data_IF_371512690849
#
_entry.id   IF_371512690849
#
_cell.length_a   1.000
_cell.length_b   1.000
_cell.length_c   1.000
_cell.angle_alpha   90.00
_cell.angle_beta   90.00
_cell.angle_gamma   90.00
#
_symmetry.space_group_name_H-M   'P 1'
#
loop_
_entity.id
_entity.type
_entity.pdbx_description
1 polymer ?
#
# COMPACT_ATOMS: atom_id res chain seq x y z
N UNK A 1 -24.23 -74.75 -29.54
CA UNK A 1 -25.14 -73.83 -29.17
C UNK A 1 -24.49 -72.41 -28.90
N UNK A 2 -24.53 -71.54 -30.10
CA UNK A 2 -23.74 -70.21 -30.24
C UNK A 2 -24.45 -69.20 -29.39
N UNK A 3 -24.42 -68.39 -28.37
CA UNK A 3 -24.53 -67.45 -28.02
C UNK A 3 -24.08 -66.02 -27.77
N UNK A 4 -24.51 -65.45 -28.90
CA UNK A 4 -23.96 -64.18 -29.78
C UNK A 4 -23.88 -62.83 -28.80
N UNK A 5 -22.78 -62.72 -28.34
CA UNK A 5 -22.25 -61.51 -27.86
C UNK A 5 -22.59 -59.96 -28.45
N UNK A 6 -23.33 -59.35 -28.40
CA UNK A 6 -23.90 -58.07 -28.65
C UNK A 6 -22.76 -56.91 -28.60
N UNK A 7 -22.72 -55.77 -29.93
CA UNK A 7 -21.77 -54.89 -29.68
C UNK A 7 -22.39 -53.76 -28.95
N UNK A 8 -22.02 -53.14 -28.11
CA UNK A 8 -22.76 -51.68 -28.07
C UNK A 8 -21.80 -50.98 -29.28
N UNK A 9 -22.93 -49.89 -29.42
CA UNK A 9 -22.41 -49.05 -30.74
C UNK A 9 -21.50 -47.37 -30.36
N UNK A 10 -21.12 -47.68 -29.35
CA UNK A 10 -20.18 -46.21 -28.79
C UNK A 10 -19.02 -46.72 -27.87
N UNK A 11 -17.71 -46.61 -28.74
CA UNK A 11 -16.37 -46.73 -28.34
C UNK A 11 -15.73 -46.24 -27.59
N UNK A 12 -16.08 -45.66 -26.56
CA UNK A 12 -14.87 -44.97 -25.42
C UNK A 12 -13.80 -45.45 -25.12
N UNK A 13 -13.04 -45.24 -25.61
CA UNK A 13 -11.48 -45.81 -25.57
C UNK A 13 -11.38 -45.82 -23.51
N UNK A 14 -11.54 -47.06 -23.08
CA UNK A 14 -10.93 -46.69 -22.04
C UNK A 14 -9.37 -46.89 -21.77
N UNK A 15 -9.04 -45.87 -21.30
CA UNK A 15 -7.12 -45.68 -21.00
C UNK A 15 -7.35 -46.11 -19.58
N UNK A 16 -5.76 -47.28 -19.95
CA UNK A 16 -5.30 -48.13 -19.57
C UNK A 16 -5.08 -47.34 -17.95
N UNK A 17 -4.89 -46.97 -16.78
CA UNK A 17 -4.32 -46.22 -16.13
C UNK A 17 -3.01 -46.79 -15.67
N UNK A 18 -1.75 -46.49 -16.17
CA UNK A 18 -0.63 -46.93 -15.80
C UNK A 18 -0.29 -46.83 -14.79
N UNK A 19 -0.69 -47.38 -13.51
CA UNK A 19 0.20 -47.34 -12.26
C UNK A 19 2.00 -47.29 -12.60
N UNK A 20 2.64 -45.76 -12.50
CA UNK A 20 3.72 -45.26 -12.63
C UNK A 20 3.80 -45.60 -10.63
N UNK A 21 5.84 -45.36 -11.16
CA UNK A 21 5.45 -46.43 -9.81
C UNK A 21 6.59 -45.40 -9.17
N UNK A 22 7.62 -45.77 -7.59
CA UNK A 22 8.01 -44.88 -6.76
C UNK A 22 8.80 -43.34 -6.98
N UNK A 23 8.27 -42.62 -7.60
CA UNK A 23 9.04 -41.47 -8.25
C UNK A 23 8.34 -39.89 -8.33
N UNK A 24 7.51 -40.01 -7.86
CA UNK A 24 6.38 -38.58 -7.67
C UNK A 24 7.30 -37.87 -7.31
N UNK A 25 7.22 -36.31 -8.05
CA UNK A 25 7.87 -35.11 -7.61
C UNK A 25 6.31 -34.97 -6.91
N UNK A 26 6.68 -34.13 -5.86
CA UNK A 26 5.63 -33.98 -4.37
C UNK A 26 5.18 -32.54 -5.44
N UNK A 27 3.91 -32.51 -5.35
CA UNK A 27 3.38 -31.52 -6.01
C UNK A 27 3.44 -30.58 -4.74
N UNK A 28 4.03 -29.56 -4.21
CA UNK A 28 4.20 -28.22 -3.65
C UNK A 28 2.81 -28.06 -3.39
N UNK A 29 2.52 -28.96 -1.62
CA UNK A 29 0.45 -28.09 -1.54
C UNK A 29 1.30 -27.18 -1.50
N UNK A 30 -0.12 -26.41 -1.86
CA UNK A 30 0.13 -24.93 -1.82
C UNK A 30 0.09 -24.16 -0.72
N UNK A 31 1.04 -23.70 -0.80
CA UNK A 31 2.31 -23.25 0.12
C UNK A 31 1.35 -22.43 1.28
N UNK A 32 1.92 -23.74 2.45
CA UNK A 32 1.67 -22.12 3.83
C UNK A 32 2.70 -20.91 3.83
N UNK A 33 2.36 -20.19 3.18
CA UNK A 33 3.15 -18.55 3.40
C UNK A 33 3.10 -18.65 4.95
N UNK A 34 4.30 -18.93 5.40
CA UNK A 34 4.53 -18.67 6.39
C UNK A 34 5.76 -17.00 6.88
N UNK A 35 4.96 -16.11 7.21
CA UNK A 35 5.62 -14.75 7.43
C UNK A 35 7.15 -15.10 7.65
N UNK A 36 8.23 -14.21 7.01
CA UNK A 36 9.38 -14.48 7.66
C UNK A 36 9.67 -13.65 9.07
N UNK A 37 10.50 -14.51 9.80
CA UNK A 37 10.45 -14.14 11.22
C UNK A 37 10.88 -12.91 11.54
N UNK A 38 11.70 -12.35 10.38
CA UNK A 38 12.58 -11.13 10.62
C UNK A 38 11.96 -10.02 11.29
N UNK A 39 10.65 -9.40 11.14
CA UNK A 39 10.29 -8.01 11.64
C UNK A 39 8.89 -8.18 12.44
N UNK A 40 9.97 -8.51 13.91
CA UNK A 40 9.01 -8.63 15.13
C UNK A 40 7.72 -7.29 15.34
N UNK A 41 8.29 -6.05 14.38
CA UNK A 41 7.14 -4.91 14.30
C UNK A 41 5.58 -5.18 13.80
N UNK A 42 6.08 -5.60 12.58
CA UNK A 42 4.99 -6.09 11.55
C UNK A 42 3.87 -7.14 11.98
N UNK A 43 4.23 -7.83 12.64
CA UNK A 43 3.15 -8.74 13.29
C UNK A 43 2.17 -8.52 13.92
N UNK A 44 2.52 -7.08 14.89
CA UNK A 44 0.98 -6.55 15.62
C UNK A 44 0.38 -5.86 14.95
N UNK A 45 0.82 -5.14 13.77
CA UNK A 45 -0.27 -4.72 12.85
C UNK A 45 -0.59 -5.67 11.26
N UNK A 46 -1.15 -6.27 11.37
CA UNK A 46 -1.74 -7.41 10.57
C UNK A 46 -2.28 -6.34 9.40
N UNK A 47 -1.48 -6.14 8.32
CA UNK A 47 -2.13 -4.98 7.30
C UNK A 47 -3.81 -5.37 6.78
N UNK A 48 -4.16 -4.68 6.81
CA UNK A 48 -6.04 -4.58 6.02
C UNK A 48 -6.11 -5.57 5.17
N UNK A 49 -4.76 -5.23 4.18
CA UNK A 49 -5.07 -6.52 2.76
C UNK A 49 -4.97 -8.16 3.59
N UNK A 50 -4.14 -8.23 4.48
CA UNK A 50 -3.95 -9.62 4.81
C UNK A 50 -5.21 -10.39 4.86
N UNK A 51 -6.00 -9.64 5.69
CA UNK A 51 -7.41 -10.27 6.48
C UNK A 51 -8.41 -10.32 4.89
N UNK A 52 -8.30 -9.68 4.35
CA UNK A 52 -9.03 -9.10 2.84
C UNK A 52 -8.50 -10.31 1.58
N UNK A 53 -7.51 -11.24 1.75
CA UNK A 53 -6.81 -11.50 0.68
C UNK A 53 -7.62 -12.61 -0.10
N UNK A 54 -8.28 -13.17 -1.08
CA UNK A 54 -9.09 -14.43 -1.65
C UNK A 54 -8.12 -15.50 -1.98
N UNK A 55 -8.59 -16.64 -1.63
CA UNK A 55 -7.72 -17.47 -2.13
C UNK A 55 -7.13 -17.56 -3.53
N UNK A 56 -5.99 -17.76 -3.18
CA UNK A 56 -5.35 -17.67 -5.01
C UNK A 56 -4.90 -16.16 -5.08
N UNK A 57 -5.52 -15.03 -4.14
CA UNK A 57 -4.62 -13.95 -4.42
C UNK A 57 -3.25 -12.93 -3.89
N UNK A 58 -2.39 -12.34 -4.73
CA UNK A 58 -0.98 -12.12 -4.09
C UNK A 58 -0.76 -10.83 -4.54
N UNK A 59 -0.52 -10.39 -3.27
CA UNK A 59 -0.20 -8.94 -3.21
C UNK A 59 1.21 -8.52 -4.20
N UNK A 60 1.17 -7.99 -5.55
CA UNK A 60 2.01 -7.46 -6.40
C UNK A 60 2.58 -6.35 -5.90
N UNK A 61 2.34 -5.36 -5.56
CA UNK A 61 2.68 -4.18 -4.93
C UNK A 61 2.25 -3.15 -3.60
N UNK A 62 3.50 -2.94 -2.51
CA UNK A 62 2.29 -2.19 -1.69
C UNK A 62 3.04 -0.82 -1.63
N UNK A 63 2.34 0.20 -1.37
CA UNK A 63 2.76 1.67 -0.75
C UNK A 63 2.00 2.13 0.04
N UNK A 64 2.38 2.98 0.93
CA UNK A 64 2.09 3.96 1.49
C UNK A 64 2.14 5.57 1.35
N UNK A 65 1.84 6.04 1.95
CA UNK A 65 1.51 7.71 2.36
C UNK A 65 2.99 8.22 2.24
N UNK A 66 3.99 8.91 1.18
CA UNK A 66 4.90 9.20 1.24
C UNK A 66 5.57 10.18 2.67
N UNK A 67 6.98 10.26 2.97
CA UNK A 67 7.28 10.60 4.19
C UNK A 67 6.82 12.78 3.94
N UNK A 68 6.70 13.21 2.95
CA UNK A 68 6.79 14.74 2.57
C UNK A 68 5.62 14.97 3.32
N UNK A 69 4.66 14.10 3.97
CA UNK A 69 3.20 14.82 4.64
C UNK A 69 4.02 15.09 6.12
N UNK A 70 5.13 14.97 6.58
CA UNK A 70 6.40 16.04 8.04
C UNK A 70 6.75 17.16 7.18
N UNK A 71 7.10 17.56 6.07
CA UNK A 71 7.77 18.41 5.66
C UNK A 71 7.01 19.76 6.57
N UNK A 72 5.42 20.17 6.89
CA UNK A 72 5.51 21.00 7.33
C UNK A 72 5.81 21.01 8.98
N UNK A 73 5.60 19.74 9.49
CA UNK A 73 6.19 19.47 10.64
C UNK A 73 7.73 19.90 11.13
N UNK A 74 8.39 19.41 9.84
CA UNK A 74 10.07 19.70 10.26
C UNK A 74 10.46 21.05 10.24
N UNK A 75 10.15 21.62 9.40
CA UNK A 75 9.63 23.10 9.41
C UNK A 75 9.47 24.17 10.29
N UNK A 76 8.42 23.67 10.79
CA UNK A 76 8.09 24.00 12.59
C UNK A 76 8.82 24.10 13.55
N UNK A 77 9.45 22.59 12.99
CA UNK A 77 10.94 22.38 14.18
C UNK A 77 11.37 23.26 14.18
N UNK A 78 11.84 23.12 12.62
CA UNK A 78 13.34 23.97 12.61
C UNK A 78 13.19 25.65 13.47
N UNK A 79 12.10 26.14 12.95
CA UNK A 79 11.48 28.06 13.31
C UNK A 79 11.67 27.18 15.10
N UNK A 80 10.76 26.53 15.64
CA UNK A 80 11.20 26.39 17.21
C UNK A 80 12.68 26.46 17.80
N UNK A 81 12.89 25.51 17.19
CA UNK A 81 14.89 25.39 18.10
C UNK A 81 15.35 26.98 17.53
N UNK A 82 15.27 27.50 16.31
CA UNK A 82 15.52 28.82 16.22
C UNK A 82 15.17 29.73 16.82
N UNK A 83 14.01 30.12 17.12
CA UNK A 83 13.28 31.19 17.91
C UNK A 83 13.86 30.82 19.81
N UNK A 84 14.02 29.67 20.26
CA UNK A 84 14.73 28.87 21.08
C UNK A 84 15.99 29.31 21.16
N UNK A 85 16.67 29.37 20.51
CA UNK A 85 18.38 29.66 20.00
C UNK A 85 18.47 30.92 20.80
N UNK A 86 17.44 32.08 19.69
CA UNK A 86 17.54 33.22 19.75
C UNK A 86 16.97 33.79 21.14
N UNK A 87 16.09 33.00 21.73
CA UNK A 87 15.79 33.85 23.56
C UNK A 87 16.97 33.55 23.81
N UNK A 88 18.01 32.80 24.15
CA UNK A 88 18.81 32.01 24.73
C UNK A 88 20.33 32.87 24.82
N UNK A 89 20.42 34.28 23.39
CA UNK A 89 21.21 34.76 23.07
C UNK A 89 21.07 36.18 23.54
N UNK A 90 19.60 36.81 23.73
CA UNK A 90 19.25 37.62 24.07
C UNK A 90 19.68 38.28 25.25
N UNK A 91 20.26 39.40 25.74
CA UNK A 91 20.14 39.88 26.83
C UNK A 91 19.46 41.35 27.18
N UNK A 92 18.03 41.22 26.66
CA UNK A 92 16.81 41.85 26.80
C UNK A 92 15.80 41.14 26.89
N UNK A 93 15.56 41.26 28.55
CA UNK A 93 14.58 40.33 29.05
C UNK A 93 13.17 40.66 28.45
N UNK A 94 12.78 41.18 27.50
CA UNK A 94 11.01 41.65 26.56
C UNK A 94 11.02 40.50 25.22
N UNK A 95 12.62 40.71 24.96
CA UNK A 95 12.58 39.59 23.90
C UNK A 95 13.04 38.03 24.03
N UNK A 96 13.74 38.16 25.11
CA UNK A 96 13.90 36.65 25.88
C UNK A 96 12.84 36.02 25.62
N UNK A 97 11.59 36.44 27.00
CA UNK A 97 10.39 35.98 26.80
C UNK A 97 9.53 36.05 25.82
N UNK A 98 9.69 37.10 24.92
CA UNK A 98 9.10 37.01 23.71
C UNK A 98 9.07 35.59 22.51
N UNK A 99 10.41 35.50 22.76
CA UNK A 99 11.00 34.38 21.70
C UNK A 99 10.74 33.21 22.23
N UNK A 100 10.82 33.18 23.73
CA UNK A 100 10.57 31.46 24.32
C UNK A 100 8.86 31.55 24.44
N UNK A 101 8.18 31.85 24.40
CA UNK A 101 6.45 32.21 24.20
C UNK A 101 6.43 31.83 22.76
N UNK A 102 7.16 32.40 21.84
CA UNK A 102 6.95 32.08 20.34
C UNK A 102 7.19 30.41 19.81
N UNK A 103 8.58 30.46 20.52
CA UNK A 103 8.98 29.20 20.55
C UNK A 103 8.09 28.14 21.28
N UNK A 104 7.24 28.54 22.00
CA UNK A 104 6.76 27.22 22.51
C UNK A 104 5.43 27.11 21.91
N UNK A 105 4.67 28.09 21.04
CA UNK A 105 3.52 28.08 20.50
C UNK A 105 3.54 27.46 19.50
N UNK A 106 5.05 27.58 18.41
CA UNK A 106 5.46 27.31 17.29
C UNK A 106 5.82 25.69 17.63
N UNK A 107 6.24 25.06 18.57
CA UNK A 107 6.33 23.93 18.92
C UNK A 107 4.99 23.03 19.08
N UNK A 108 4.00 23.65 19.97
CA UNK A 108 2.95 23.05 19.85
C UNK A 108 2.10 22.95 18.28
N UNK A 109 2.42 24.00 17.80
CA UNK A 109 1.90 23.72 16.11
C UNK A 109 2.78 22.09 15.46
N UNK A 110 4.40 22.43 15.50
CA UNK A 110 5.25 21.21 14.90
C UNK A 110 4.72 20.07 15.16
N UNK A 111 4.04 20.20 17.12
CA UNK A 111 4.04 18.43 17.69
C UNK A 111 2.19 18.13 17.10
N UNK A 112 1.72 19.18 16.44
CA UNK A 112 0.51 18.82 16.11
C UNK A 112 0.21 18.38 14.72
N UNK A 113 1.16 19.15 13.85
CA UNK A 113 1.09 18.54 12.28
C UNK A 113 2.41 17.24 12.17
N UNK A 114 3.13 16.60 13.25
CA UNK A 114 3.74 15.59 13.44
C UNK A 114 2.93 14.78 13.76
N UNK A 115 1.63 14.64 14.81
CA UNK A 115 0.93 13.38 15.06
C UNK A 115 -0.41 13.41 13.83
N UNK A 116 -0.47 14.39 13.35
CA UNK A 116 -1.05 14.33 12.05
C UNK A 116 -0.88 13.78 11.04
N UNK A 117 0.74 13.56 10.36
CA UNK A 117 1.05 13.71 9.57
C UNK A 117 1.94 11.84 10.10
N UNK A 118 1.60 11.50 11.25
CA UNK A 118 1.74 10.01 11.58
C UNK A 118 0.92 9.25 11.17
N UNK A 119 -0.77 9.97 11.53
CA UNK A 119 -1.67 9.41 11.93
C UNK A 119 -2.22 8.99 10.28
N UNK A 120 -2.02 10.14 9.50
CA UNK A 120 -2.11 10.01 8.04
C UNK A 120 -1.42 8.60 7.37
N UNK A 121 0.06 8.55 8.00
CA UNK A 121 0.65 7.75 7.25
C UNK A 121 0.24 6.24 7.80
N UNK A 122 -0.14 5.81 8.74
CA UNK A 122 -0.03 4.69 9.39
C UNK A 122 -1.82 4.34 9.11
N UNK A 123 -2.37 5.38 8.77
CA UNK A 123 -4.01 4.59 7.86
C UNK A 123 -4.35 5.04 6.92
N UNK A 124 -3.27 5.33 5.70
CA UNK A 124 -3.81 5.11 4.76
C UNK A 124 -2.66 3.98 3.97
N UNK A 125 -3.27 3.03 3.35
CA UNK A 125 -2.83 2.35 2.57
C UNK A 125 -3.16 1.52 1.14
N UNK A 126 -2.27 1.12 0.38
CA UNK A 126 -2.68 1.21 -1.20
C UNK A 126 -1.83 -0.23 -1.36
N UNK A 127 -2.80 -1.02 -1.99
CA UNK A 127 -2.24 -2.36 -2.70
C UNK A 127 -2.70 -2.48 -4.05
N UNK A 128 -1.84 -3.32 -4.62
CA UNK A 128 -2.07 -3.99 -5.82
C UNK A 128 -1.90 -5.44 -5.84
N UNK A 129 -2.82 -5.95 -5.74
CA UNK A 129 -3.01 -7.43 -6.21
C UNK A 129 -3.04 -7.94 -7.48
N UNK A 130 -3.10 -9.26 -7.59
CA UNK A 130 -3.13 -9.82 -8.78
C UNK A 130 -4.82 -9.62 -9.82
N UNK A 131 -5.66 -9.21 -9.13
CA UNK A 131 -7.11 -9.29 -8.99
C UNK A 131 -7.87 -7.47 -9.05
N UNK A 132 -7.11 -6.93 -8.00
CA UNK A 132 -7.52 -5.56 -7.76
C UNK A 132 -6.85 -4.51 -7.53
N UNK A 133 -6.91 -3.65 -7.46
CA UNK A 133 -6.49 -2.28 -6.92
C UNK A 133 -7.05 -1.90 -5.64
N UNK A 134 -6.73 -2.37 -4.39
CA UNK A 134 -6.84 -1.60 -2.94
C UNK A 134 -6.54 -0.52 -2.12
N UNK A 135 -7.46 1.02 -1.80
CA UNK A 135 -7.03 1.95 -1.64
C UNK A 135 -7.91 1.91 -0.42
N UNK A 136 -7.09 1.67 0.80
CA UNK A 136 -7.67 2.49 2.20
C UNK A 136 -7.15 3.38 2.48
N UNK A 137 -8.10 4.82 3.44
CA UNK A 137 -7.69 5.84 4.25
C UNK A 137 -8.55 5.96 5.00
N UNK A 138 -8.18 6.38 6.09
CA UNK A 138 -8.95 7.17 7.53
C UNK A 138 -8.78 6.51 8.54
N UNK A 139 -8.53 6.52 9.37
CA UNK A 139 -8.69 6.00 10.88
C UNK A 139 -9.60 5.78 11.91
N UNK A 140 -10.62 7.29 11.77
CA UNK A 140 -11.51 6.99 12.15
C UNK A 140 -12.96 6.95 11.35
N UNK A 141 -13.03 7.92 9.90
CA UNK A 141 -13.81 6.97 9.14
C UNK A 141 -13.05 6.12 8.12
N UNK A 142 -13.53 5.47 7.83
CA UNK A 142 -12.42 4.22 7.26
C UNK A 142 -12.98 4.76 5.18
N UNK A 143 -12.56 4.65 5.24
CA UNK A 143 -12.94 5.09 3.44
C UNK A 143 -12.05 3.71 2.46
N UNK A 144 -12.41 2.48 2.05
CA UNK A 144 -11.99 1.60 1.04
C UNK A 144 -12.79 2.17 -0.10
N UNK A 145 -11.54 2.29 -1.16
CA UNK A 145 -11.48 1.68 -3.09
C UNK A 145 -11.35 0.61 -3.18
N UNK A 146 -12.10 -0.10 -3.64
CA UNK A 146 -11.57 -1.38 -4.35
C UNK A 146 -11.83 -1.07 -5.69
N UNK A 147 -10.95 -1.92 -6.76
CA UNK A 147 -11.28 -1.75 -8.03
C UNK A 147 -10.65 -2.78 -8.64
N UNK A 148 -11.42 -3.48 -9.16
CA UNK A 148 -10.74 -5.22 -10.19
C UNK A 148 -9.83 -4.46 -11.35
N UNK A 149 -8.97 -5.47 -11.71
CA UNK A 149 -7.38 -5.11 -12.47
C UNK A 149 -8.09 -4.99 -13.88
N UNK A 150 -9.27 -5.76 -14.03
CA UNK A 150 -10.15 -5.99 -15.45
C UNK A 150 -11.00 -4.29 -16.08
N UNK A 151 -11.28 -4.06 -14.75
CA UNK A 151 -12.18 -2.77 -14.99
C UNK A 151 -11.30 -1.80 -14.97
N UNK A 152 -9.72 -1.37 -14.83
CA UNK A 152 -9.32 -0.68 -14.91
C UNK A 152 -8.83 0.13 -16.56
N UNK A 153 -9.18 1.16 -16.67
CA UNK A 153 -9.41 1.59 -18.64
C UNK A 153 -7.90 2.45 -18.29
N UNK A 154 -7.80 3.35 -17.47
CA UNK A 154 -6.52 4.54 -17.47
C UNK A 154 -5.65 4.65 -15.98
N UNK A 155 -4.79 4.42 -15.89
CA UNK A 155 -4.18 5.22 -14.65
C UNK A 155 -2.91 6.58 -15.13
N UNK A 156 -3.18 7.59 -14.48
CA UNK A 156 -2.97 8.84 -14.73
C UNK A 156 -1.41 8.86 -14.01
N UNK A 157 -0.46 9.47 -13.95
CA UNK A 157 0.18 9.74 -12.56
C UNK A 157 0.80 11.62 -13.31
N UNK A 158 0.40 12.11 -12.01
CA UNK A 158 0.84 13.69 -11.49
C UNK A 158 1.61 13.71 -10.92
N UNK A 159 2.94 14.38 -11.25
CA UNK A 159 4.51 14.87 -10.58
C UNK A 159 4.87 16.13 -10.28
N UNK A 160 4.92 16.51 -9.30
CA UNK A 160 5.30 18.07 -9.19
C UNK A 160 6.95 17.89 -9.58
N UNK A 161 8.01 19.07 -10.28
CA UNK A 161 9.35 19.14 -10.02
C UNK A 161 10.01 18.37 -8.93
N UNK A 162 9.37 18.99 -7.75
CA UNK A 162 9.85 18.35 -6.58
C UNK A 162 9.51 16.91 -6.18
N UNK A 163 8.02 16.58 -6.55
CA UNK A 163 7.28 14.95 -6.87
C UNK A 163 8.48 13.97 -7.36
N UNK A 164 9.06 14.64 -8.69
CA UNK A 164 10.03 13.83 -9.05
C UNK A 164 11.42 13.61 -8.87
N UNK A 165 11.96 14.36 -8.34
CA UNK A 165 13.14 14.39 -7.00
C UNK A 165 12.66 13.51 -6.00
N UNK A 166 11.94 13.79 -5.17
CA UNK A 166 11.98 13.08 -4.29
C UNK A 166 10.67 11.99 -4.30
N UNK A 167 10.51 11.26 -5.71
CA UNK A 167 9.70 10.27 -5.88
C UNK A 167 8.62 10.01 -5.46
N UNK A 168 7.59 11.01 -5.44
CA UNK A 168 6.31 10.90 -5.18
C UNK A 168 5.16 11.59 -5.60
N UNK A 169 4.13 11.44 -5.96
CA UNK A 169 2.97 11.68 -7.11
C UNK A 169 1.82 11.49 -6.65
N UNK A 170 0.95 11.71 -7.21
CA UNK A 170 -0.57 11.64 -7.17
C UNK A 170 -0.84 10.58 -8.61
N UNK A 171 -1.65 9.81 -8.11
CA UNK A 171 -1.78 8.42 -9.17
C UNK A 171 -3.87 8.81 -9.23
N UNK A 172 -4.09 8.88 -10.30
CA UNK A 172 -5.58 8.69 -10.59
C UNK A 172 -5.92 7.56 -11.34
N UNK A 173 -6.81 6.99 -11.36
CA UNK A 173 -7.25 5.77 -11.60
C UNK A 173 -8.25 5.97 -11.89
N UNK A 174 -8.71 5.32 -13.54
CA UNK A 174 -10.10 5.58 -14.28
C UNK A 174 -10.36 4.03 -14.43
N UNK A 175 -11.65 3.60 -14.26
CA UNK A 175 -12.28 2.53 -14.20
C UNK A 175 -13.33 2.69 -15.38
N UNK A 176 -13.82 1.62 -15.93
CA UNK A 176 -15.07 1.57 -16.75
C UNK A 176 -16.12 1.86 -16.21
N UNK A 177 -16.52 3.37 -16.70
CA UNK A 177 -17.84 3.47 -15.96
C UNK A 177 -17.54 5.39 -15.05
N UNK A 178 -18.45 5.38 -13.98
CA UNK A 178 -18.11 6.41 -13.33
C UNK A 178 -16.97 6.30 -12.00
N UNK A 179 -15.95 5.52 -12.39
CA UNK A 179 -15.39 4.41 -11.30
C UNK A 179 -14.01 5.52 -11.21
N UNK A 180 -13.46 6.55 -10.48
CA UNK A 180 -12.59 7.58 -10.20
C UNK A 180 -12.03 7.57 -9.13
N UNK A 181 -10.56 7.08 -8.93
CA UNK A 181 -10.17 7.43 -7.79
C UNK A 181 -8.43 7.95 -7.86
N UNK A 182 -8.64 8.97 -6.81
CA UNK A 182 -7.38 9.58 -6.98
C UNK A 182 -6.34 9.61 -5.55
N UNK A 183 -5.25 8.83 -5.64
CA UNK A 183 -4.69 8.52 -4.64
C UNK A 183 -3.58 9.95 -4.71
N UNK A 184 -3.61 10.44 -3.64
CA UNK A 184 -2.34 11.47 -3.16
C UNK A 184 -1.03 11.36 -2.78
N UNK A 185 -0.27 12.22 -3.49
CA UNK A 185 1.37 11.25 -2.33
C UNK A 185 1.99 10.03 -2.13
N UNK A 186 2.06 9.40 -3.07
CA UNK A 186 2.12 8.31 -3.02
C UNK A 186 3.77 7.87 -3.23
N UNK A 187 4.14 7.01 -2.59
CA UNK A 187 5.29 6.63 -2.75
C UNK A 187 6.04 6.25 -4.23
N UNK A 188 6.81 6.55 -4.86
CA UNK A 188 7.24 5.79 -6.27
C UNK A 188 5.70 5.48 -7.40
N UNK A 189 5.07 6.78 -7.37
CA UNK A 189 3.96 6.42 -8.59
C UNK A 189 4.46 5.84 -9.88
N UNK A 190 5.12 5.98 -10.26
CA UNK A 190 5.79 5.25 -11.47
C UNK A 190 5.94 3.58 -11.74
N UNK A 191 6.03 3.56 -10.36
CA UNK A 191 6.09 1.96 -9.95
C UNK A 191 4.77 1.29 -9.97
N UNK A 192 3.96 1.83 -9.10
CA UNK A 192 2.77 2.05 -8.88
C UNK A 192 2.05 1.90 -10.09
N UNK A 193 1.80 2.63 -11.25
CA UNK A 193 1.45 2.33 -12.51
C UNK A 193 2.24 1.56 -13.16
N UNK A 194 2.92 0.66 -12.97
CA UNK A 194 3.83 -0.14 -13.89
C UNK A 194 3.06 -1.21 -13.33
N UNK A 195 2.49 -1.54 -12.18
CA UNK A 195 2.57 -2.62 -11.08
C UNK A 195 0.91 -3.00 -11.92
N UNK A 196 0.40 -1.91 -12.23
CA UNK A 196 -0.62 -2.51 -12.90
C UNK A 196 -1.21 -2.09 -14.33
N UNK A 197 -0.27 -1.48 -15.21
CA UNK A 197 -0.28 -1.83 -16.77
C UNK A 197 0.89 -3.25 -16.96
N UNK A 198 1.19 -3.51 -16.06
CA UNK A 198 2.43 -4.60 -16.56
C UNK A 198 1.35 -5.92 -16.39
N UNK A 199 0.80 -6.56 -17.29
CA UNK A 199 0.21 -7.69 -17.68
C UNK A 199 1.00 -8.58 -18.52
#
# INVERSE_FOLDING_TARGET
>A
MVTRAGRMPWGVPTARIQRGGPGGKRVPRAGSWRPNPGNGLSEVMARYIDEILQPGERVLYSTNAHWIFYFPAILAWIVAIVLFALSRQSDIYSVEMLCLFGSGLVALAALYWTVKGWFHRFTTETDVTNLRVVHKTGFIKRRTFEMALDKVESVDVDQTILGRILNYGDVTIRGVGEGIETIKTIASPLAFRSSITTR
#
